data_IF_727560363397
#
_entry.id   IF_727560363397
#
_cell.length_a   1.000
_cell.length_b   1.000
_cell.length_c   1.000
_cell.angle_alpha   90.00
_cell.angle_beta   90.00
_cell.angle_gamma   90.00
#
_symmetry.space_group_name_H-M   'P 1'
#
loop_
_entity.id
_entity.type
_entity.pdbx_description
1 polymer ?
#
# COMPACT_ATOMS: atom_id res chain seq x y z
N UNK A 1 0.27 21.14 14.29
CA UNK A 1 0.82 20.09 12.98
C UNK A 1 1.07 18.65 13.50
N UNK A 2 -0.24 18.02 12.79
CA UNK A 2 -0.16 16.45 12.29
C UNK A 2 1.39 16.62 11.18
N UNK A 3 2.30 15.51 12.12
CA UNK A 3 2.71 15.10 10.85
C UNK A 3 2.08 13.87 10.31
N UNK A 4 2.30 13.96 8.92
CA UNK A 4 1.33 12.96 8.30
C UNK A 4 2.14 11.63 8.64
N UNK A 5 2.94 10.80 9.40
CA UNK A 5 3.45 10.03 8.65
C UNK A 5 3.62 8.26 7.79
N UNK A 6 3.95 8.12 7.33
CA UNK A 6 3.72 7.50 6.22
C UNK A 6 5.21 6.10 6.32
N UNK A 7 5.19 5.29 5.36
CA UNK A 7 5.87 3.58 5.43
C UNK A 7 6.01 3.71 3.91
N UNK A 8 7.08 3.53 3.81
CA UNK A 8 7.67 2.87 2.61
C UNK A 8 8.10 1.95 2.33
N UNK A 9 6.71 0.69 1.53
CA UNK A 9 6.89 -0.66 1.62
C UNK A 9 6.98 -1.08 0.26
N UNK A 10 7.66 -1.99 -0.03
CA UNK A 10 7.60 -3.04 -0.80
C UNK A 10 7.08 -3.67 -1.28
N UNK A 11 5.72 -3.90 -2.09
CA UNK A 11 4.91 -4.97 -2.24
C UNK A 11 4.02 -5.30 -3.93
N UNK A 12 3.56 -6.17 -4.11
CA UNK A 12 3.25 -6.63 -5.19
C UNK A 12 2.06 -6.40 -5.38
N UNK A 13 1.34 -5.66 -6.48
CA UNK A 13 -0.28 -5.72 -6.88
C UNK A 13 -0.62 -6.96 -7.07
N UNK A 14 -1.55 -7.64 -6.33
CA UNK A 14 -2.18 -8.82 -6.66
C UNK A 14 -3.58 -8.46 -7.33
N UNK A 15 -4.35 -7.86 -6.85
CA UNK A 15 -5.28 -7.50 -7.26
C UNK A 15 -6.00 -5.61 -7.25
N UNK A 16 -6.92 -5.36 -8.27
CA UNK A 16 -7.27 -3.75 -8.43
C UNK A 16 -8.51 -3.80 -8.20
N UNK A 17 -9.05 -2.61 -7.93
CA UNK A 17 -11.03 -2.14 -7.62
C UNK A 17 -10.43 -0.90 -8.14
N UNK A 18 -12.06 0.06 -8.06
CA UNK A 18 -11.55 0.88 -8.55
C UNK A 18 -10.67 2.01 -7.37
N UNK A 19 -11.48 1.55 -5.98
CA UNK A 19 -11.30 2.49 -4.79
C UNK A 19 -9.83 1.82 -4.28
N UNK A 20 -9.42 0.46 -4.38
CA UNK A 20 -8.50 0.04 -3.57
C UNK A 20 -7.27 -1.04 -4.16
N UNK A 21 -5.76 -1.21 -4.06
CA UNK A 21 -4.84 -1.83 -4.44
C UNK A 21 -5.28 -3.50 -3.51
N UNK A 22 -4.87 -4.62 -3.75
CA UNK A 22 -4.62 -5.65 -2.93
C UNK A 22 -3.46 -5.73 -2.94
N UNK A 23 -2.39 -5.93 -1.88
CA UNK A 23 -0.84 -5.82 -1.78
C UNK A 23 -0.71 -6.96 -1.34
N UNK A 24 0.44 -7.72 -1.44
CA UNK A 24 1.38 -8.34 -1.15
C UNK A 24 2.41 -7.95 -0.90
N UNK A 25 2.95 -7.81 0.39
CA UNK A 25 3.99 -7.26 1.08
C UNK A 25 5.36 -8.32 0.99
N UNK A 26 6.86 -7.83 0.89
CA UNK A 26 7.87 -8.63 1.79
C UNK A 26 7.29 -9.97 2.70
N UNK A 27 6.77 -9.47 3.63
CA UNK A 27 6.41 -10.46 4.65
C UNK A 27 5.86 -11.29 4.39
N UNK A 28 4.87 -11.83 3.49
CA UNK A 28 3.99 -12.13 3.14
C UNK A 28 2.31 -11.73 3.92
N UNK A 29 2.59 -10.76 4.19
CA UNK A 29 1.07 -10.33 4.53
C UNK A 29 0.51 -9.52 2.76
N UNK A 30 -0.84 -10.20 3.23
CA UNK A 30 -0.88 -9.09 2.40
C UNK A 30 -2.61 -8.81 2.37
N UNK A 31 -2.93 -7.49 1.81
CA UNK A 31 -4.05 -6.56 2.59
C UNK A 31 -4.58 -5.51 1.25
N UNK A 32 -5.91 -5.23 1.75
CA UNK A 32 -6.40 -4.02 0.88
C UNK A 32 -5.92 -2.60 1.06
N UNK A 33 -5.51 -2.05 0.52
CA UNK A 33 -5.18 -0.45 0.58
C UNK A 33 -5.76 0.43 0.04
N UNK A 34 -6.55 1.40 0.45
CA UNK A 34 -7.00 2.03 -0.30
C UNK A 34 -6.54 3.35 -1.02
N UNK A 35 -6.49 3.35 -2.63
CA UNK A 35 -6.01 4.35 -3.43
C UNK A 35 -5.30 5.62 -2.34
N UNK A 36 -6.29 6.39 -1.96
CA UNK A 36 -6.78 7.75 -1.73
C UNK A 36 -5.16 7.33 -0.41
N UNK A 37 -5.22 6.40 -0.06
CA UNK A 37 -4.15 6.51 0.87
C UNK A 37 -2.50 6.21 1.08
N UNK A 38 -1.79 5.57 -0.57
CA UNK A 38 -0.60 5.80 -1.20
C UNK A 38 -0.80 7.18 -2.01
N UNK A 39 0.68 7.58 -1.70
CA UNK A 39 1.14 8.94 -1.81
C UNK A 39 2.27 8.52 -3.50
N UNK A 40 2.63 7.41 -3.30
CA UNK A 40 3.75 7.60 -4.53
C UNK A 40 3.05 6.93 -5.61
N UNK A 41 3.47 7.07 -6.93
CA UNK A 41 2.96 6.95 -7.78
C UNK A 41 3.35 5.34 -8.13
N UNK A 42 2.65 4.49 -8.94
CA UNK A 42 2.19 3.30 -8.89
C UNK A 42 1.84 2.88 -10.27
N UNK A 43 2.65 1.22 -10.72
CA UNK A 43 2.35 0.99 -12.36
C UNK A 43 1.61 -0.24 -11.86
N UNK A 44 0.36 0.11 -12.78
CA UNK A 44 -0.94 -0.75 -12.04
C UNK A 44 -0.85 -2.39 -13.04
N UNK A 45 0.28 -2.07 -14.47
CA UNK A 45 0.28 -2.91 -15.15
C UNK A 45 1.36 -3.77 -14.81
N UNK A 46 2.15 -3.78 -13.53
CA UNK A 46 3.35 -4.28 -13.35
C UNK A 46 3.63 -5.45 -12.68
N UNK A 47 3.82 -6.40 -13.11
CA UNK A 47 3.81 -7.75 -12.10
C UNK A 47 4.84 -8.02 -11.40
N UNK A 48 5.85 -7.10 -11.18
CA UNK A 48 7.28 -6.96 -9.87
C UNK A 48 6.72 -6.03 -8.89
N UNK A 49 7.21 -6.53 -7.68
CA UNK A 49 7.36 -5.64 -6.62
C UNK A 49 7.88 -4.09 -7.03
N UNK A 50 6.97 -3.32 -6.32
CA UNK A 50 7.33 -1.70 -6.42
C UNK A 50 7.24 -0.87 -4.80
N UNK A 51 8.01 0.16 -4.94
CA UNK A 51 7.92 0.60 -3.31
C UNK A 51 6.51 1.66 -3.16
N UNK A 52 5.56 0.96 -2.24
CA UNK A 52 4.67 2.25 -2.04
C UNK A 52 4.44 3.43 -0.97
N UNK A 53 4.08 4.45 -1.07
CA UNK A 53 4.46 5.46 0.28
C UNK A 53 3.13 4.90 0.37
N UNK A 54 2.78 4.89 1.74
CA UNK A 54 1.25 4.15 2.25
C UNK A 54 0.89 4.60 3.79
N UNK A 55 0.27 5.79 3.64
CA UNK A 55 -0.71 6.43 5.09
C UNK A 55 -0.57 5.31 5.99
N UNK A 56 0.42 5.89 7.01
CA UNK A 56 0.92 4.94 8.66
C UNK A 56 -0.55 4.41 9.31
N UNK A 57 -1.89 5.24 9.02
CA UNK A 57 -3.24 4.06 9.96
C UNK A 57 -3.47 3.68 9.60
N UNK A 58 -3.41 3.24 7.97
CA UNK A 58 -4.00 1.85 7.16
C UNK A 58 -2.83 0.92 7.75
N UNK A 59 -2.32 0.35 7.86
CA UNK A 59 -1.17 -0.39 8.36
C UNK A 59 -1.54 -0.28 10.18
N UNK A 60 -1.06 0.43 10.73
CA UNK A 60 -1.68 0.70 12.35
C UNK A 60 -2.92 -0.37 12.57
N UNK A 61 -4.24 -0.08 11.60
CA UNK A 61 -5.24 -0.63 11.67
C UNK A 61 -5.35 -1.62 11.81
N UNK A 62 -4.26 -2.95 10.79
CA UNK A 62 -3.91 -4.17 10.54
C UNK A 62 -3.10 -5.16 11.34
N UNK A 63 -2.09 -4.62 12.39
CA UNK A 63 -1.70 -4.25 13.73
C UNK A 63 -2.05 -4.86 14.73
N UNK A 64 -3.46 -4.44 14.92
CA UNK A 64 -4.11 -4.20 16.18
C UNK A 64 -5.22 -5.79 15.93
#
# INVERSE_FOLDING_TARGET
MTVDEYFHLNAQILRKTEKALFLKFNSGIEMWIPKSAIKSKYDLNSNSTQVFEIESWVIKKHLK
#
